data_IF_657752209047
#
_entry.id   IF_657752209047
#
_cell.length_a   1.000
_cell.length_b   1.000
_cell.length_c   1.000
_cell.angle_alpha   90.00
_cell.angle_beta   90.00
_cell.angle_gamma   90.00
#
_symmetry.space_group_name_H-M   'P 1'
#
loop_
_entity.id
_entity.type
_entity.pdbx_description
1 polymer ?
#
# COMPACT_ATOMS: atom_id res chain seq x y z
N UNK A 1 2.17 17.19 16.03
CA UNK A 1 2.38 16.36 14.61
C UNK A 1 2.30 17.48 13.66
N UNK A 2 3.52 17.77 12.62
CA UNK A 2 3.02 18.95 11.53
C UNK A 2 2.64 18.20 10.29
N UNK A 3 1.89 18.90 9.84
CA UNK A 3 1.24 17.93 8.16
C UNK A 3 1.80 19.26 7.41
N UNK A 4 2.16 18.85 6.23
CA UNK A 4 2.36 19.54 4.87
C UNK A 4 1.61 18.55 3.36
N UNK A 5 1.40 19.65 2.75
CA UNK A 5 0.90 18.55 1.51
C UNK A 5 2.07 19.24 0.40
N UNK A 6 2.20 18.45 -0.09
CA UNK A 6 2.89 18.10 -1.19
C UNK A 6 2.92 17.50 -2.70
N UNK A 7 2.40 17.91 -3.85
CA UNK A 7 2.72 17.57 -5.30
C UNK A 7 3.70 16.65 -5.79
N UNK A 8 3.73 15.43 -5.45
CA UNK A 8 4.82 14.72 -6.21
C UNK A 8 4.27 14.03 -7.48
N UNK A 9 4.93 13.94 -8.60
CA UNK A 9 5.15 13.18 -9.56
C UNK A 9 4.68 11.76 -9.86
N UNK A 10 3.80 11.00 -9.99
CA UNK A 10 3.94 9.26 -10.47
C UNK A 10 5.38 9.21 -11.01
N UNK A 11 6.47 9.84 -12.02
CA UNK A 11 7.38 9.90 -11.73
C UNK A 11 8.58 9.66 -11.02
N UNK A 12 8.43 10.55 -10.36
CA UNK A 12 9.43 10.75 -8.83
C UNK A 12 9.17 9.98 -7.98
N UNK A 13 7.95 9.51 -7.39
CA UNK A 13 7.35 8.28 -6.69
C UNK A 13 8.47 6.99 -7.34
N UNK A 14 7.46 6.65 -8.23
CA UNK A 14 7.84 5.02 -8.62
C UNK A 14 9.44 5.22 -8.99
N UNK A 15 10.46 5.86 -8.85
CA UNK A 15 11.92 5.87 -9.12
C UNK A 15 12.66 5.11 -8.78
N UNK A 16 12.89 3.68 -8.87
CA UNK A 16 13.32 2.87 -8.24
C UNK A 16 12.18 1.91 -7.10
N UNK A 17 10.90 1.71 -8.15
CA UNK A 17 9.94 1.16 -7.37
C UNK A 17 10.33 -0.50 -7.72
N UNK A 18 10.47 -1.03 -6.33
CA UNK A 18 10.60 -2.41 -6.23
C UNK A 18 9.66 -3.51 -4.93
N UNK A 19 8.78 -4.51 -5.29
CA UNK A 19 8.04 -5.12 -4.84
C UNK A 19 8.31 -6.56 -4.85
N UNK A 20 9.10 -7.24 -3.55
CA UNK A 20 9.03 -8.82 -3.62
C UNK A 20 7.99 -8.97 -2.67
N UNK A 21 7.01 -8.44 -2.69
CA UNK A 21 5.47 -9.51 -1.89
C UNK A 21 5.81 -10.06 0.11
N UNK A 22 7.18 -8.85 0.68
CA UNK A 22 7.13 -9.11 1.86
C UNK A 22 6.98 -7.78 2.43
N UNK A 23 6.68 -7.71 3.82
CA UNK A 23 6.76 -6.81 4.47
C UNK A 23 7.92 -6.02 4.41
N UNK A 24 7.91 -4.46 4.57
CA UNK A 24 8.83 -3.77 3.77
C UNK A 24 9.83 -3.85 2.75
N UNK A 25 9.33 -5.02 1.67
CA UNK A 25 9.73 -5.16 0.75
C UNK A 25 9.31 -4.56 -0.27
N UNK A 26 8.16 -3.63 -0.32
CA UNK A 26 7.18 -2.52 -0.93
C UNK A 26 8.27 -1.51 -0.95
N UNK A 27 9.08 -0.93 -2.06
CA UNK A 27 10.39 0.54 -1.98
C UNK A 27 10.08 0.89 -3.03
N UNK A 28 9.62 2.61 -3.12
CA UNK A 28 9.96 3.28 -4.07
C UNK A 28 10.51 4.44 -3.79
N UNK A 29 10.42 5.90 -4.56
CA UNK A 29 10.92 6.83 -4.62
C UNK A 29 12.74 6.91 -3.74
N UNK A 30 13.59 6.64 -4.90
CA UNK A 30 15.27 6.17 -4.65
C UNK A 30 14.84 4.96 -3.60
N UNK A 31 13.97 4.09 -2.73
CA UNK A 31 13.82 3.35 -1.82
C UNK A 31 14.01 4.14 -0.93
N UNK A 32 13.34 5.29 -0.37
CA UNK A 32 13.28 6.18 0.81
C UNK A 32 12.18 5.77 1.44
N UNK A 33 10.90 5.61 0.05
CA UNK A 33 9.56 5.13 0.53
C UNK A 33 9.47 4.08 1.22
N UNK A 34 9.15 3.68 2.06
CA UNK A 34 8.19 1.87 2.47
C UNK A 34 6.69 2.09 2.25
N UNK A 35 6.42 1.93 0.87
CA UNK A 35 4.73 1.63 0.70
C UNK A 35 4.06 0.47 2.01
N UNK A 36 5.00 -0.72 2.24
CA UNK A 36 4.55 -1.43 3.05
C UNK A 36 4.97 -1.40 4.24
N UNK A 37 5.19 -1.09 5.42
CA UNK A 37 5.01 -1.06 6.69
C UNK A 37 4.84 -2.10 7.63
N UNK A 38 5.65 -2.91 8.41
CA UNK A 38 5.08 -4.20 8.57
C UNK A 38 4.04 -4.07 9.64
N UNK A 39 3.01 -2.85 10.11
CA UNK A 39 1.78 -2.19 10.74
C UNK A 39 0.88 -2.51 9.40
N UNK A 40 1.04 -2.57 8.09
CA UNK A 40 0.09 -2.55 7.00
C UNK A 40 -0.44 -3.94 6.47
N UNK A 41 -1.19 -3.87 6.21
CA UNK A 41 -2.30 -5.57 5.58
C UNK A 41 -1.27 -5.33 4.16
N UNK A 42 -1.57 -6.76 3.72
CA UNK A 42 -1.37 -7.03 2.35
C UNK A 42 -2.10 -6.38 1.53
N UNK A 43 -1.37 -6.44 0.14
CA UNK A 43 -2.35 -5.98 -1.15
C UNK A 43 -3.96 -6.55 -1.11
N UNK A 44 -4.84 -6.17 -0.99
CA UNK A 44 -5.85 -6.52 -1.19
C UNK A 44 -7.35 -6.62 -2.21
N UNK A 45 -6.95 -5.20 -2.54
CA UNK A 45 -7.25 -4.86 -3.77
C UNK A 45 -7.73 -5.72 -4.87
N UNK A 46 -9.08 -5.80 -5.32
CA UNK A 46 -9.58 -6.71 -6.25
C UNK A 46 -9.44 -6.18 -7.71
N UNK A 47 -9.40 -6.50 -8.73
CA UNK A 47 -8.64 -6.21 -10.29
C UNK A 47 -9.94 -4.76 -10.70
N UNK A 48 -11.29 -4.67 -10.38
CA UNK A 48 -11.66 -3.50 -10.57
C UNK A 48 -11.50 -2.41 -9.50
N UNK A 49 -11.07 -2.78 -8.78
CA UNK A 49 -10.64 -1.52 -7.95
C UNK A 49 -9.09 -1.04 -8.19
N UNK A 50 -8.32 -1.49 -9.12
CA UNK A 50 -6.75 -1.43 -9.04
C UNK A 50 -6.96 -1.06 -10.21
N UNK A 51 -7.64 -1.71 -11.27
CA UNK A 51 -8.18 -1.09 -12.82
C UNK A 51 -8.47 0.46 -12.63
N UNK A 52 -9.29 0.93 -11.86
CA UNK A 52 -10.40 2.37 -11.62
C UNK A 52 -8.98 3.68 -10.80
N UNK A 53 -8.33 2.63 -10.40
CA UNK A 53 -6.98 3.55 -9.39
C UNK A 53 -6.30 4.11 -11.03
N UNK A 54 -5.47 3.22 -11.59
CA UNK A 54 -5.22 3.66 -13.04
C UNK A 54 -6.08 4.52 -14.10
N UNK A 55 -7.65 3.94 -14.11
CA UNK A 55 -8.23 4.50 -15.09
C UNK A 55 -8.65 6.01 -14.57
N UNK A 56 -8.69 6.61 -13.34
CA UNK A 56 -8.51 7.54 -13.04
C UNK A 56 -7.38 8.44 -13.27
N UNK A 57 -6.16 7.57 -13.21
CA UNK A 57 -4.63 8.58 -13.03
C UNK A 57 -4.97 9.17 -15.25
N UNK A 58 -5.10 7.78 -15.83
CA UNK A 58 -5.35 8.27 -17.26
C UNK A 58 -5.91 8.80 -17.70
N UNK A 59 -6.73 9.45 -17.01
CA UNK A 59 -8.49 10.47 -17.68
C UNK A 59 -7.92 12.11 -16.73
N UNK A 60 -7.06 11.67 -15.83
CA UNK A 60 -6.39 12.82 -15.00
C UNK A 60 -7.56 13.57 -13.26
N UNK A 61 -8.25 12.64 -13.53
CA UNK A 61 -9.11 13.13 -12.55
C UNK A 61 -8.16 12.84 -11.16
N UNK A 62 -8.67 13.52 -10.01
CA UNK A 62 -8.34 13.41 -8.39
C UNK A 62 -8.30 12.21 -7.97
N UNK A 63 -7.08 11.70 -8.14
CA UNK A 63 -7.08 10.68 -6.95
C UNK A 63 -7.51 10.67 -5.15
N UNK A 64 -7.95 10.30 -4.77
CA UNK A 64 -7.95 10.73 -3.19
C UNK A 64 -6.95 11.03 -2.03
N UNK A 65 -6.32 11.97 -1.39
CA UNK A 65 -4.99 12.27 -0.75
C UNK A 65 -4.36 11.05 -0.52
N UNK A 66 -3.10 11.41 -0.43
CA UNK A 66 -2.11 9.86 0.39
C UNK A 66 -1.32 10.14 1.53
N UNK A 67 -1.55 9.66 3.28
CA UNK A 67 -0.32 10.19 3.72
C UNK A 67 0.92 9.56 4.61
N UNK A 68 1.92 9.90 3.87
CA UNK A 68 3.25 9.94 4.53
C UNK A 68 3.97 10.39 5.49
N UNK A 69 4.25 9.25 6.34
CA UNK A 69 4.93 9.54 7.13
C UNK A 69 6.53 10.25 7.29
N UNK A 70 7.28 10.90 7.66
CA UNK A 70 8.47 11.40 7.67
C UNK A 70 9.39 10.76 8.83
N UNK A 71 10.10 10.42 8.64
CA UNK A 71 11.30 9.18 9.97
C UNK A 71 12.46 9.89 9.96
N UNK A 72 13.04 9.93 11.15
CA UNK A 72 14.65 10.47 11.65
C UNK A 72 15.45 10.84 10.55
N UNK A 73 15.32 9.11 10.03
CA UNK A 73 16.45 9.28 8.55
C UNK A 73 16.11 10.01 7.59
N UNK A 74 15.07 10.82 7.35
CA UNK A 74 14.55 11.15 6.09
C UNK A 74 13.72 9.84 5.15
N UNK A 75 13.67 9.12 5.34
CA UNK A 75 12.98 7.97 4.72
C UNK A 75 11.42 7.98 5.29
N UNK A 76 10.33 7.43 4.73
CA UNK A 76 9.14 7.54 4.63
C UNK A 76 8.23 6.87 4.65
N UNK A 77 7.25 6.32 5.26
CA UNK A 77 6.46 5.35 5.23
C UNK A 77 4.84 5.54 4.84
N UNK A 78 4.30 4.81 4.18
CA UNK A 78 2.92 4.96 4.02
C UNK A 78 1.72 4.93 5.24
N UNK A 79 1.42 5.66 5.13
CA UNK A 79 0.25 5.70 6.19
C UNK A 79 -1.00 5.46 5.77
N UNK A 80 -1.62 6.16 4.45
CA UNK A 80 -2.38 5.67 4.03
C UNK A 80 -2.08 5.71 2.47
N UNK A 81 -3.08 5.15 1.63
CA UNK A 81 -2.42 4.90 -0.11
C UNK A 81 -1.99 4.00 -0.78
N UNK A 82 -1.54 2.64 0.45
CA UNK A 82 -0.81 1.95 0.26
C UNK A 82 -1.31 1.20 -1.18
N UNK A 83 -2.64 0.61 -1.30
CA UNK A 83 -3.43 -0.32 -2.24
C UNK A 83 -3.53 0.91 -3.68
N UNK A 84 -3.19 2.03 -3.48
CA UNK A 84 -3.25 3.21 -4.60
C UNK A 84 -1.72 2.92 -5.32
N UNK A 85 -1.08 2.95 -4.38
CA UNK A 85 0.13 3.07 -4.70
C UNK A 85 1.27 1.87 -5.10
N UNK A 86 0.61 0.59 -4.43
CA UNK A 86 1.15 -0.61 -5.15
C UNK A 86 0.47 -1.00 -6.21
N UNK A 87 -1.27 -0.56 -6.80
CA UNK A 87 -1.73 -0.09 -7.71
C UNK A 87 -0.89 -0.08 -9.02
N UNK A 88 -0.53 1.74 -9.19
CA UNK A 88 0.31 2.42 -9.79
C UNK A 88 1.68 1.42 -10.34
N UNK A 89 2.53 1.52 -8.73
CA UNK A 89 3.31 0.46 -9.37
C UNK A 89 3.47 -0.67 -10.17
N UNK A 90 2.75 -1.14 -9.19
CA UNK A 90 2.63 -2.76 -10.24
C UNK A 90 2.07 -2.90 -12.26
N UNK A 91 1.20 -1.84 -12.16
CA UNK A 91 1.41 -1.55 -13.49
C UNK A 91 1.97 -0.59 -14.17
N UNK A 92 3.28 0.22 -13.78
CA UNK A 92 4.42 0.16 -14.16
C UNK A 92 5.19 -1.00 -14.51
N UNK A 93 5.04 -1.63 -13.56
CA UNK A 93 5.92 -3.21 -13.85
C UNK A 93 5.72 -3.78 -14.83
N UNK A 94 4.22 -3.91 -15.70
CA UNK A 94 3.56 -4.69 -15.91
C UNK A 94 2.75 -5.91 -15.89
N UNK A 95 2.85 -6.10 -14.27
CA UNK A 95 2.15 -7.27 -13.92
C UNK A 95 0.82 -7.98 -14.05
N UNK A 96 0.18 -6.85 -14.65
CA UNK A 96 -1.22 -6.44 -15.19
C UNK A 96 -1.44 -5.56 -16.44
N UNK A 97 -2.25 -6.01 -17.24
CA UNK A 97 -3.22 -4.52 -18.17
C UNK A 97 -4.13 -4.57 -17.87
N UNK A 98 -4.62 -3.36 -18.81
CA UNK A 98 -6.02 -2.76 -18.42
C UNK A 98 -6.63 -2.64 -19.97
N UNK A 99 -7.74 -3.48 -20.49
CA UNK A 99 -8.53 -3.04 -21.51
C UNK A 99 -7.15 -3.78 -22.63
N UNK A 100 -6.39 -5.36 -22.01
CA UNK A 100 -5.65 -5.65 -22.48
C UNK A 100 -4.06 -4.71 -22.93
N UNK A 101 -3.78 -3.63 -22.27
CA UNK A 101 -2.69 -2.39 -22.68
C UNK A 101 -2.00 -2.70 -21.46
N UNK A 102 -0.95 -2.94 -21.77
CA UNK A 102 -0.05 -2.90 -20.50
C UNK A 102 0.63 -1.17 -20.83
N UNK A 103 1.49 -0.91 -19.66
CA UNK A 103 1.87 0.24 -19.83
C UNK A 103 2.95 0.78 -21.10
N UNK A 104 3.50 0.01 -21.32
CA UNK A 104 4.46 -0.22 -22.51
C UNK A 104 3.52 0.03 -24.01
N UNK A 105 2.31 -0.32 -23.47
CA UNK A 105 1.09 -0.32 -25.06
C UNK A 105 0.39 1.31 -25.12
N UNK A 106 1.34 2.12 -23.85
CA UNK A 106 0.96 3.14 -24.15
C UNK A 106 1.64 4.10 -25.09
N UNK A 107 0.74 5.04 -26.06
CA UNK A 107 1.92 6.49 -26.64
C UNK A 107 2.61 6.51 -26.01
N UNK A 108 3.68 8.03 -26.28
CA UNK A 108 4.68 8.38 -25.29
C UNK A 108 4.01 9.26 -25.16
N UNK A 109 3.08 10.44 -25.16
CA UNK A 109 2.37 11.42 -24.91
C UNK A 109 1.20 10.38 -23.40
N UNK A 110 0.53 9.74 -23.84
CA UNK A 110 -0.19 9.30 -22.64
C UNK A 110 0.49 8.50 -21.71
N UNK A 111 2.12 7.92 -21.50
CA UNK A 111 3.04 7.41 -20.63
C UNK A 111 3.25 8.78 -19.84
N UNK A 112 4.10 9.94 -20.83
CA UNK A 112 4.25 10.50 -19.83
C UNK A 112 3.24 11.90 -19.71
N UNK A 113 1.97 11.87 -20.26
CA UNK A 113 0.86 12.46 -19.05
C UNK A 113 0.60 11.39 -18.16
N UNK A 114 0.66 10.17 -17.72
CA UNK A 114 0.55 8.90 -16.88
C UNK A 114 1.76 9.34 -16.03
N UNK A 115 2.58 9.75 -16.03
CA UNK A 115 3.76 9.69 -15.22
C UNK A 115 4.17 10.80 -14.87
N UNK A 116 3.79 12.63 -15.31
CA UNK A 116 3.78 13.63 -14.85
C UNK A 116 2.34 14.21 -13.85
N UNK A 117 1.66 12.96 -14.00
CA UNK A 117 0.31 13.06 -13.21
C UNK A 117 0.67 13.42 -11.26
N UNK A 118 0.21 14.38 -11.07
CA UNK A 118 0.75 14.80 -9.30
C UNK A 118 -0.26 14.04 -8.86
N UNK A 119 0.91 13.27 -7.65
CA UNK A 119 0.12 12.70 -6.24
C UNK A 119 -0.39 13.76 -5.27
N UNK A 120 -1.53 13.83 -4.57
CA UNK A 120 -1.42 14.58 -3.59
C UNK A 120 -1.33 13.88 -2.00
N UNK A 121 0.22 14.33 -1.71
CA UNK A 121 0.77 13.55 -0.28
C UNK A 121 1.15 14.32 1.03
N UNK A 122 0.02 13.98 2.15
CA UNK A 122 0.65 15.09 3.14
C UNK A 122 1.74 14.39 3.97
N UNK A 123 2.75 15.06 4.33
CA UNK A 123 3.83 14.47 4.45
C UNK A 123 3.87 15.02 5.88
N UNK A 124 3.95 13.74 7.07
CA UNK A 124 3.09 13.98 8.50
C UNK A 124 4.38 14.04 9.12
N UNK A 125 4.92 14.80 10.18
CA UNK A 125 6.40 14.71 10.81
C UNK A 125 5.55 14.50 12.61
N UNK A 126 6.01 13.86 13.10
CA UNK A 126 5.39 13.74 14.38
C UNK A 126 6.12 12.98 15.21
N UNK A 127 5.81 12.32 16.68
CA UNK A 127 6.62 11.17 17.32
C UNK A 127 5.08 9.64 17.38
N UNK A 128 5.92 8.98 17.22
CA UNK A 128 5.46 7.55 16.82
C UNK A 128 4.06 7.50 17.51
N UNK A 129 3.53 7.72 18.96
CA UNK A 129 1.89 8.16 19.67
C UNK A 129 1.58 8.96 18.60
N UNK A 130 1.93 10.59 17.92
CA UNK A 130 0.94 10.97 17.23
C UNK A 130 0.60 10.17 15.58
N UNK A 131 1.72 10.06 15.40
CA UNK A 131 1.61 8.56 14.15
C UNK A 131 0.54 8.01 14.07
N UNK A 132 0.53 7.07 15.13
CA UNK A 132 -0.45 6.42 15.82
C UNK A 132 -1.74 6.34 15.60
N UNK A 133 -1.47 7.90 16.29
CA UNK A 133 -2.88 8.78 16.85
C UNK A 133 -3.75 8.91 15.46
N UNK A 134 -2.77 9.27 14.45
CA UNK A 134 -3.49 10.02 13.27
C UNK A 134 -3.87 8.49 12.10
N UNK A 135 -2.95 7.80 12.45
CA UNK A 135 -3.15 6.36 11.10
C UNK A 135 -4.90 5.59 12.47
N UNK A 136 -5.31 5.62 13.32
CA UNK A 136 -6.43 5.35 13.54
C UNK A 136 -7.81 6.37 13.14
N UNK A 137 -7.27 8.18 13.07
CA UNK A 137 -8.09 8.69 12.66
C UNK A 137 -8.20 8.42 11.24
N UNK A 138 -7.42 8.32 10.53
CA UNK A 138 -7.57 8.42 9.00
C UNK A 138 -7.91 7.70 8.76
N UNK A 139 -7.88 6.23 9.20
CA UNK A 139 -8.69 4.81 8.45
C UNK A 139 -10.71 4.69 9.13
N UNK A 140 -10.78 6.28 10.05
CA UNK A 140 -11.73 6.38 10.25
C UNK A 140 -13.13 6.76 8.56
N UNK A 141 -12.31 6.95 8.37
CA UNK A 141 -12.77 7.84 6.51
C UNK A 141 -12.94 6.80 5.42
N UNK A 142 -11.84 5.45 5.66
CA UNK A 142 -11.85 4.70 4.62
C UNK A 142 -12.26 3.79 4.68
N UNK A 143 -11.94 2.43 4.41
CA UNK A 143 -12.11 0.70 4.34
C UNK A 143 -11.94 0.80 5.67
N UNK A 144 -12.48 0.48 7.01
CA UNK A 144 -12.40 0.49 8.53
C UNK A 144 -11.31 -0.54 8.30
N UNK A 145 -10.16 -0.34 9.35
CA UNK A 145 -9.48 -1.04 9.84
C UNK A 145 -10.10 -2.29 10.78
N UNK A 146 -10.37 -3.14 11.03
CA UNK A 146 -10.43 -4.00 11.67
C UNK A 146 -9.52 -3.85 12.84
N UNK A 147 -10.15 -3.96 14.51
CA UNK A 147 -9.62 -4.16 15.67
C UNK A 147 -7.84 -4.42 15.99
N UNK A 148 -7.82 -6.01 14.95
CA UNK A 148 -6.89 -6.39 14.88
C UNK A 148 -5.89 -6.09 13.89
N UNK A 149 -5.76 -4.90 13.36
CA UNK A 149 -5.02 -4.57 12.27
C UNK A 149 -4.59 -3.18 13.64
N UNK A 150 -5.08 -2.47 14.09
CA UNK A 150 -4.92 -1.35 14.89
C UNK A 150 -4.02 -1.77 15.79
N UNK A 151 -4.31 -3.47 16.83
CA UNK A 151 -3.56 -4.10 17.63
C UNK A 151 -2.04 -4.52 16.84
N UNK A 152 -2.10 -5.04 15.69
CA UNK A 152 -1.41 -4.86 15.05
C UNK A 152 -0.42 -3.94 14.99
N UNK A 153 -0.95 -2.50 14.18
CA UNK A 153 0.01 -1.60 14.55
C UNK A 153 0.36 -1.15 15.85
N UNK A 154 0.05 -0.87 16.90
CA UNK A 154 0.45 -1.09 18.15
C UNK A 154 1.25 -2.00 18.49
N UNK A 155 1.42 -2.98 18.52
CA UNK A 155 2.32 -3.95 18.91
C UNK A 155 3.59 -4.53 18.01
N UNK A 156 3.46 -3.59 17.27
CA UNK A 156 4.53 -3.89 16.01
C UNK A 156 5.93 -4.50 16.22
N UNK A 157 6.74 -5.89 16.20
CA UNK A 157 7.68 -6.06 16.54
C UNK A 157 7.88 -7.50 16.25
N UNK A 158 9.28 -8.14 16.38
CA UNK A 158 10.17 -9.37 15.61
C UNK A 158 8.98 -10.74 16.24
N UNK A 159 8.29 -10.25 17.09
CA UNK A 159 7.44 -11.55 17.88
C UNK A 159 5.77 -11.88 16.35
N UNK A 160 5.76 -10.56 16.49
CA UNK A 160 4.67 -10.41 15.46
C UNK A 160 4.64 -10.74 13.90
N UNK A 161 5.78 -10.10 13.71
CA UNK A 161 6.13 -10.31 12.21
C UNK A 161 6.17 -11.98 11.63
N UNK A 162 6.84 -12.60 13.01
CA UNK A 162 7.01 -14.13 12.97
C UNK A 162 5.76 -14.81 12.98
N UNK A 163 5.21 -13.98 13.72
CA UNK A 163 3.19 -14.64 14.01
C UNK A 163 2.86 -14.24 12.42
N UNK A 164 2.87 -13.26 12.01
CA UNK A 164 2.36 -13.25 10.48
C UNK A 164 2.51 -14.40 9.48
N UNK A 165 4.12 -14.28 9.69
CA UNK A 165 4.83 -15.04 8.91
C UNK A 165 3.81 -16.54 8.68
N UNK A 166 3.77 -17.14 10.38
CA UNK A 166 3.53 -18.48 9.98
C UNK A 166 1.87 -18.56 10.08
N UNK A 167 0.70 -17.79 10.52
CA UNK A 167 -0.41 -17.71 10.65
C UNK A 167 -1.64 -16.93 9.25
N UNK A 168 -0.50 -15.76 9.13
CA UNK A 168 -1.62 -14.84 8.40
C UNK A 168 -0.92 -14.45 7.00
N UNK A 169 0.26 -14.89 6.63
CA UNK A 169 0.54 -14.55 5.27
C UNK A 169 0.31 -15.65 4.43
N UNK A 170 -0.18 -14.88 3.09
CA UNK A 170 -0.83 -15.46 1.94
C UNK A 170 0.13 -16.89 1.72
N UNK A 171 -0.66 -18.04 1.22
CA UNK A 171 0.05 -19.47 1.35
C UNK A 171 1.43 -19.57 2.53
N UNK A 172 0.99 -19.27 3.51
CA UNK A 172 1.68 -20.22 4.54
C UNK A 172 0.47 -21.12 4.91
N UNK A 173 0.97 -22.24 5.88
CA UNK A 173 0.63 -23.16 6.06
C UNK A 173 -0.37 -23.52 6.94
N UNK A 174 -0.75 -22.17 7.89
CA UNK A 174 -2.37 -22.16 8.24
C UNK A 174 -3.35 -21.78 7.07
N UNK A 175 -2.89 -20.83 5.90
CA UNK A 175 -3.83 -20.18 5.28
C UNK A 175 -4.12 -21.44 4.29
N UNK A 176 -2.84 -22.80 4.03
CA UNK A 176 -3.10 -23.53 2.83
C UNK A 176 -4.76 -24.46 3.89
N UNK A 177 -4.72 -24.69 4.96
CA UNK A 177 -5.15 -25.17 6.04
C UNK A 177 -6.61 -25.11 5.67
N UNK A 178 -6.71 -24.03 5.71
CA UNK A 178 -7.94 -22.97 6.28
C UNK A 178 -8.96 -23.05 5.12
N UNK A 179 -7.99 -22.84 3.53
CA UNK A 179 -8.68 -23.23 2.46
C UNK A 179 -8.80 -23.97 2.20
N UNK A 180 -8.48 -25.30 2.28
CA UNK A 180 -8.72 -26.74 2.04
C UNK A 180 -9.82 -27.13 3.05
N UNK A 181 -9.64 -26.54 3.94
CA UNK A 181 -10.65 -27.51 5.25
C UNK A 181 -12.08 -26.82 5.33
N UNK A 182 -12.04 -25.11 5.09
CA UNK A 182 -13.03 -24.49 5.48
C UNK A 182 -13.72 -23.80 3.88
N UNK A 183 -13.32 -24.01 2.53
CA UNK A 183 -13.57 -23.86 1.30
C UNK A 183 -13.51 -22.06 1.26
N UNK A 184 -12.57 -20.90 2.36
CA UNK A 184 -12.57 -20.05 1.92
C UNK A 184 -11.94 -19.04 0.80
N UNK A 185 -12.70 -18.80 -0.38
CA UNK A 185 -12.36 -18.00 -1.28
C UNK A 185 -11.80 -16.84 -1.03
N UNK A 186 -10.52 -16.62 -0.83
CA UNK A 186 -9.59 -15.36 -0.48
C UNK A 186 -8.82 -15.42 0.82
N UNK A 187 -7.82 -14.10 0.77
CA UNK A 187 -6.72 -14.21 1.33
C UNK A 187 -7.22 -14.29 2.95
N UNK A 188 -7.03 -14.69 4.04
CA UNK A 188 -7.05 -14.96 5.48
C UNK A 188 -6.76 -13.55 5.75
N UNK A 189 -7.80 -12.46 6.10
CA UNK A 189 -7.65 -11.39 6.68
C UNK A 189 -7.46 -11.12 8.24
N UNK A 190 -6.02 -11.17 8.57
CA UNK A 190 -5.48 -11.09 10.31
C UNK A 190 -6.42 -11.44 11.12
N UNK A 191 -8.18 -11.02 11.29
CA UNK A 191 -8.43 -11.65 12.29
C UNK A 191 -9.15 -12.59 12.46
N UNK A 192 -8.73 -14.01 11.17
CA UNK A 192 -9.58 -15.10 11.92
C UNK A 192 -8.15 -16.33 12.03
N UNK A 193 -7.03 -15.65 12.27
CA UNK A 193 -5.33 -16.27 12.22
C UNK A 193 -4.59 -16.72 13.35
N UNK A 194 -5.32 -15.41 14.91
CA UNK A 194 -4.39 -15.39 15.95
C UNK A 194 -5.91 -15.59 16.53
N UNK A 195 -5.95 -16.67 17.12
CA UNK A 195 -7.07 -17.16 18.48
C UNK A 195 -6.20 -18.39 18.90
#
# INVERSE_FOLDING_TARGET
MKIKLNEITIREVFNGYVNNDEEGGVRAYDGKLNIRPPYQREFVYKPEQRNKVIDTVQKGFPLNVMYWCKNEDDSFEVLDGQQRLISIGEYLRRAYAIDYRFFDNLTKDEANAFLDYKLMIYICEGNDKEKLEWFKTINIAGEKLFDQELRNAMYTGTWLSDAKFHFSKTNCGAYILAKEELSCDGPLRAPYTCY
#
